data_IF_873268952563
#
_entry.id   IF_873268952563
#
_cell.length_a   1.000
_cell.length_b   1.000
_cell.length_c   1.000
_cell.angle_alpha   90.00
_cell.angle_beta   90.00
_cell.angle_gamma   90.00
#
_symmetry.space_group_name_H-M   'P 1'
#
loop_
_entity.id
_entity.type
_entity.pdbx_description
1 polymer ?
#
# COMPACT_ATOMS: atom_id res chain seq x y z
N UNK A 1 -4.08 -12.38 19.32
CA UNK A 1 -4.66 -13.01 17.93
C UNK A 1 -4.08 -12.56 16.71
N UNK A 2 -3.88 -11.18 16.55
CA UNK A 2 -3.17 -10.83 15.38
C UNK A 2 -1.96 -11.44 15.13
N UNK A 3 -0.46 -12.08 16.26
CA UNK A 3 0.54 -12.56 16.26
C UNK A 3 0.19 -13.62 15.71
N UNK A 4 -0.80 -14.19 16.34
CA UNK A 4 -0.93 -16.15 15.68
C UNK A 4 -1.51 -15.73 14.35
N UNK A 5 -2.36 -14.83 13.94
CA UNK A 5 -2.89 -14.64 12.44
C UNK A 5 -1.86 -14.69 11.42
N UNK A 6 -0.82 -13.39 12.35
CA UNK A 6 0.37 -13.30 11.41
C UNK A 6 1.29 -14.19 11.29
N UNK A 7 1.22 -15.19 12.22
CA UNK A 7 2.40 -16.54 12.01
C UNK A 7 1.62 -17.43 11.20
N UNK A 8 0.23 -17.79 11.03
CA UNK A 8 -0.19 -18.39 10.01
C UNK A 8 0.04 -18.35 8.62
N UNK A 9 0.19 -16.71 8.64
CA UNK A 9 -0.47 -15.90 7.13
C UNK A 9 1.02 -16.00 6.27
N UNK A 10 2.19 -15.89 7.08
CA UNK A 10 3.36 -15.74 7.00
C UNK A 10 4.04 -17.28 6.18
N UNK A 11 3.16 -18.11 6.60
CA UNK A 11 3.74 -19.39 6.23
C UNK A 11 2.63 -20.05 4.62
N UNK A 12 1.60 -18.91 4.08
CA UNK A 12 0.94 -19.55 3.46
C UNK A 12 1.08 -18.40 2.09
N UNK A 13 1.02 -16.99 2.41
CA UNK A 13 1.47 -16.51 1.16
C UNK A 13 1.96 -15.06 1.57
N UNK A 14 2.74 -14.99 3.00
CA UNK A 14 3.24 -14.01 3.30
C UNK A 14 2.33 -13.17 3.32
N UNK A 15 3.31 -12.06 4.79
CA UNK A 15 2.52 -10.85 5.32
C UNK A 15 3.19 -9.66 4.60
N UNK A 16 2.21 -8.84 4.18
CA UNK A 16 1.80 -7.49 3.48
C UNK A 16 2.33 -6.42 4.58
N UNK A 17 1.35 -6.14 5.32
CA UNK A 17 1.26 -5.22 6.08
C UNK A 17 0.23 -5.76 7.08
N UNK A 18 0.39 -5.59 8.89
CA UNK A 18 -0.23 -6.21 9.75
C UNK A 18 -0.85 -4.93 10.71
N UNK A 19 -2.22 -5.38 11.02
CA UNK A 19 -3.16 -3.99 11.65
C UNK A 19 -3.60 -4.39 12.81
N UNK A 20 -3.66 -4.19 13.92
CA UNK A 20 -4.13 -4.08 14.94
C UNK A 20 -5.07 -2.78 15.68
N UNK A 21 -6.27 -3.14 15.79
CA UNK A 21 -6.98 -1.41 15.60
C UNK A 21 -7.51 -1.47 17.25
N UNK A 22 -7.32 -2.53 18.14
CA UNK A 22 -7.96 -2.40 19.65
C UNK A 22 -9.19 -2.86 19.64
N UNK A 23 -9.14 -3.13 21.30
CA UNK A 23 -10.71 -3.35 21.60
C UNK A 23 -11.51 -2.16 22.62
N UNK A 24 -10.64 -1.30 22.34
CA UNK A 24 -11.95 0.29 22.68
C UNK A 24 -12.81 0.23 21.85
N UNK A 25 -13.96 0.86 22.65
CA UNK A 25 -15.15 1.39 21.93
C UNK A 25 -14.90 1.94 20.70
N UNK A 26 -14.03 3.54 21.09
CA UNK A 26 -13.93 4.72 19.74
C UNK A 26 -11.83 3.75 20.10
N UNK A 27 -11.46 2.95 19.05
CA UNK A 27 -10.36 3.04 18.13
C UNK A 27 -9.99 4.44 17.43
N UNK A 28 -8.31 5.08 17.10
CA UNK A 28 -8.46 6.42 16.60
C UNK A 28 -8.42 5.99 14.89
N UNK A 29 -8.31 4.65 14.65
CA UNK A 29 -8.42 4.10 13.38
C UNK A 29 -9.87 3.18 13.08
N UNK A 30 -10.57 3.14 12.21
CA UNK A 30 -11.80 1.94 11.74
C UNK A 30 -10.98 0.52 11.47
N UNK A 31 -11.69 -0.47 11.23
CA UNK A 31 -11.23 -1.44 9.88
C UNK A 31 -11.24 -1.21 8.58
N UNK A 32 -12.52 -0.32 8.40
CA UNK A 32 -12.78 0.37 7.17
C UNK A 32 -11.63 1.24 6.44
N UNK A 33 -11.05 1.87 7.95
CA UNK A 33 -9.90 3.23 7.07
C UNK A 33 -8.84 2.30 6.37
N UNK A 34 -8.51 1.02 7.50
CA UNK A 34 -6.96 -0.40 6.78
C UNK A 34 -7.56 -0.80 5.39
N UNK A 35 -8.80 -1.15 5.46
CA UNK A 35 -9.22 -1.76 3.85
C UNK A 35 -9.12 -1.07 2.84
N UNK A 36 -9.54 0.40 3.27
CA UNK A 36 -9.64 1.12 1.53
C UNK A 36 -8.36 1.56 1.50
N UNK A 37 -7.12 1.93 2.80
CA UNK A 37 -6.06 1.72 2.25
C UNK A 37 -5.31 0.99 1.66
N UNK A 38 -5.66 -0.40 2.10
CA UNK A 38 -5.31 -1.89 1.35
C UNK A 38 -5.85 -1.99 -0.16
N UNK A 39 -7.48 -1.48 -0.08
CA UNK A 39 -7.96 -1.66 -1.81
C UNK A 39 -7.50 -0.48 -2.49
N UNK A 40 -6.85 0.51 -2.08
CA UNK A 40 -6.11 1.71 -2.81
C UNK A 40 -4.64 0.88 -3.00
N UNK A 41 -3.75 0.36 -2.54
CA UNK A 41 -2.58 -0.78 -2.91
C UNK A 41 -2.88 -1.90 -3.46
N UNK A 42 -3.97 -2.21 -3.20
CA UNK A 42 -4.38 -3.67 -4.76
C UNK A 42 -4.82 -2.96 -6.20
N UNK A 43 -4.86 -2.06 -6.11
CA UNK A 43 -4.96 -1.89 -7.66
C UNK A 43 -4.30 -0.54 -8.23
N UNK A 44 -2.94 -0.36 -6.82
CA UNK A 44 -1.98 0.52 -7.40
C UNK A 44 -2.72 1.71 -8.06
N UNK A 45 -3.20 2.58 -7.44
CA UNK A 45 -4.02 3.78 -8.42
C UNK A 45 -3.99 4.74 -6.98
N UNK A 46 -3.62 5.90 -7.43
CA UNK A 46 -3.80 6.91 -6.11
C UNK A 46 -4.52 8.36 -6.60
N UNK A 47 -5.63 8.76 -6.82
CA UNK A 47 -5.65 10.00 -6.96
C UNK A 47 -5.37 11.33 -6.73
N UNK A 48 -4.53 11.78 -7.58
CA UNK A 48 -3.63 13.34 -7.82
C UNK A 48 -4.65 14.26 -8.13
N UNK A 49 -4.56 15.16 -7.34
CA UNK A 49 -5.34 16.55 -8.07
C UNK A 49 -6.47 15.87 -8.88
N UNK A 50 -7.32 15.38 -8.20
CA UNK A 50 -8.78 14.94 -9.12
C UNK A 50 -8.18 13.71 -9.98
N UNK A 51 -6.98 13.14 -10.72
CA UNK A 51 -6.65 11.96 -11.78
C UNK A 51 -6.27 10.92 -10.96
N UNK A 52 -6.56 10.10 -11.26
CA UNK A 52 -6.42 8.62 -10.85
C UNK A 52 -5.22 8.01 -11.54
N UNK A 53 -3.96 7.71 -11.16
CA UNK A 53 -3.06 7.83 -11.72
C UNK A 53 -2.21 6.14 -10.93
N UNK A 54 -2.12 4.75 -12.34
CA UNK A 54 -0.94 4.11 -11.60
C UNK A 54 0.29 4.31 -10.65
N UNK A 55 0.11 3.97 -8.85
CA UNK A 55 1.61 4.62 -9.26
C UNK A 55 2.41 3.29 -8.90
N UNK A 56 2.24 2.00 -9.01
CA UNK A 56 3.04 1.05 -9.48
C UNK A 56 3.68 0.36 -10.57
N UNK A 57 2.82 1.54 -11.73
CA UNK A 57 3.70 1.22 -13.32
C UNK A 57 4.23 2.95 -13.65
N UNK A 58 3.41 3.88 -12.98
CA UNK A 58 3.76 5.34 -13.82
C UNK A 58 5.08 5.67 -12.95
N UNK A 59 6.09 6.04 -13.86
CA UNK A 59 7.02 6.84 -13.40
C UNK A 59 7.50 7.79 -12.99
N UNK A 60 6.13 8.62 -13.42
CA UNK A 60 5.48 10.25 -12.76
C UNK A 60 5.21 10.33 -11.02
N UNK A 61 4.87 9.02 -10.45
CA UNK A 61 3.77 9.02 -9.48
C UNK A 61 4.22 7.86 -9.00
N UNK A 62 5.55 7.58 -8.71
CA UNK A 62 6.40 5.98 -8.54
C UNK A 62 5.79 6.11 -6.84
N UNK A 63 4.68 5.11 -6.10
CA UNK A 63 4.48 5.19 -4.84
C UNK A 63 4.11 6.30 -3.98
N UNK A 64 3.79 7.07 -4.90
CA UNK A 64 2.76 8.85 -4.49
C UNK A 64 3.05 9.08 -5.31
N UNK A 65 2.05 10.55 -4.98
CA UNK A 65 1.37 11.22 -6.26
C UNK A 65 2.77 12.10 -6.31
N UNK A 66 3.25 12.29 -7.46
CA UNK A 66 4.35 13.48 -7.81
C UNK A 66 5.50 13.13 -7.50
N UNK A 67 5.75 11.84 -7.47
CA UNK A 67 7.16 11.00 -6.90
C UNK A 67 7.54 10.33 -8.26
N UNK A 68 8.68 11.36 -8.80
CA UNK A 68 9.43 10.68 -10.25
C UNK A 68 10.59 10.10 -9.99
N UNK A 69 10.99 8.95 -10.49
CA UNK A 69 11.96 8.15 -10.33
C UNK A 69 12.90 9.22 -11.75
N UNK A 70 14.17 8.77 -10.90
CA UNK A 70 15.80 9.69 -11.69
C UNK A 70 15.48 9.07 -12.68
N UNK A 71 16.09 9.87 -13.81
CA UNK A 71 16.65 9.65 -15.23
C UNK A 71 17.60 8.11 -15.02
N UNK A 72 16.40 7.42 -16.42
CA UNK A 72 17.44 5.79 -16.16
C UNK A 72 16.29 4.87 -15.27
N UNK A 73 15.85 5.37 -14.32
CA UNK A 73 15.38 3.92 -12.88
C UNK A 73 13.72 3.88 -13.78
N UNK A 74 12.76 2.74 -13.35
CA UNK A 74 11.57 2.30 -13.67
C UNK A 74 10.91 2.02 -12.34
N UNK A 75 9.52 2.44 -12.38
CA UNK A 75 9.04 2.07 -11.49
C UNK A 75 8.35 0.48 -11.69
N UNK A 76 8.91 -0.41 -10.50
CA UNK A 76 8.43 -1.39 -10.41
C UNK A 76 7.58 -1.94 -8.97
N UNK A 77 6.52 -1.81 -8.67
CA UNK A 77 5.64 -2.32 -7.95
C UNK A 77 6.03 -1.05 -6.65
N UNK A 78 5.61 0.28 -7.19
CA UNK A 78 5.40 1.23 -6.58
C UNK A 78 7.31 1.73 -6.01
N UNK A 79 7.99 0.94 -6.25
CA UNK A 79 9.39 1.53 -6.35
C UNK A 79 10.03 1.78 -7.23
N UNK A 80 11.10 2.69 -6.82
CA UNK A 80 12.16 3.22 -8.57
C UNK A 80 13.39 2.09 -8.40
N UNK A 81 12.98 1.66 -8.90
CA UNK A 81 13.77 -0.17 -8.75
C UNK A 81 15.26 0.60 -10.43
N UNK A 82 16.58 0.23 -10.33
CA UNK A 82 17.63 0.80 -11.38
C UNK A 82 17.21 -0.30 -11.97
N UNK A 83 16.83 -0.05 -13.28
CA UNK A 83 17.02 -1.22 -14.27
C UNK A 83 18.62 -0.93 -15.16
#
# INVERSE_FOLDING_TARGET
MSNEMYNTIAWVTGIYEGIAIGGYVFPGSTLSDHVLRFNKHATGYICCKGKCVNVMKDKRHCGGCGNRCKKGNTCVYGMCSYA
#
